data_IF_488574079743
#
_entry.id   IF_488574079743
#
_cell.length_a   1.000
_cell.length_b   1.000
_cell.length_c   1.000
_cell.angle_alpha   90.00
_cell.angle_beta   90.00
_cell.angle_gamma   90.00
#
_symmetry.space_group_name_H-M   'P 1'
#
loop_
_entity.id
_entity.type
_entity.pdbx_description
1 polymer ?
#
# COMPACT_ATOMS: atom_id res chain seq x y z
N UNK A 1 -2.40 -12.88 -21.20
CA UNK A 1 -1.18 -12.35 -20.24
C UNK A 1 -1.07 -13.92 -19.70
N UNK A 2 0.06 -14.95 -20.35
CA UNK A 2 0.56 -15.79 -20.16
C UNK A 2 1.14 -16.58 -20.34
N UNK A 3 2.46 -15.79 -19.57
CA UNK A 3 4.13 -16.57 -19.16
C UNK A 3 4.85 -15.64 -17.67
N UNK A 4 4.02 -14.63 -17.42
CA UNK A 4 4.77 -14.02 -16.25
C UNK A 4 4.64 -14.78 -15.01
N UNK A 5 6.27 -14.92 -14.39
CA UNK A 5 5.10 -15.72 -12.78
C UNK A 5 4.53 -15.14 -11.87
N UNK A 6 3.71 -15.79 -11.31
CA UNK A 6 2.64 -15.52 -9.98
C UNK A 6 3.74 -14.95 -8.78
N UNK A 7 3.46 -13.69 -8.07
CA UNK A 7 3.87 -12.99 -7.36
C UNK A 7 3.36 -13.57 -6.04
N UNK A 8 3.91 -13.98 -4.74
CA UNK A 8 3.62 -14.23 -3.73
C UNK A 8 4.23 -13.80 -2.75
N UNK A 9 3.90 -13.47 -1.62
CA UNK A 9 4.81 -11.83 -0.66
C UNK A 9 5.02 -13.30 0.74
N UNK A 10 6.09 -13.58 1.14
CA UNK A 10 6.80 -13.72 2.45
C UNK A 10 7.11 -12.73 3.14
N UNK A 11 7.19 -12.77 4.54
CA UNK A 11 8.00 -12.02 5.57
C UNK A 11 7.52 -10.85 6.03
N UNK A 12 5.68 -10.67 5.35
CA UNK A 12 5.19 -9.22 5.86
C UNK A 12 4.68 -10.21 7.22
N UNK A 13 4.77 -11.16 7.87
CA UNK A 13 3.78 -11.69 9.25
C UNK A 13 4.60 -12.36 9.87
N UNK A 14 4.55 -12.95 10.92
CA UNK A 14 5.16 -14.26 11.74
C UNK A 14 4.11 -15.11 11.24
N UNK A 15 3.08 -15.38 10.76
CA UNK A 15 2.02 -16.89 10.91
C UNK A 15 3.13 -18.06 10.41
N UNK A 16 3.25 -19.10 11.46
CA UNK A 16 3.69 -20.19 11.70
C UNK A 16 2.58 -21.04 9.66
N UNK A 17 1.73 -21.01 10.64
CA UNK A 17 0.23 -21.76 9.77
C UNK A 17 0.68 -20.86 8.16
N UNK A 18 1.01 -19.71 7.67
CA UNK A 18 0.78 -18.80 6.47
C UNK A 18 1.99 -19.58 6.01
N UNK A 19 3.46 -19.67 6.48
CA UNK A 19 4.61 -19.81 6.03
C UNK A 19 4.77 -21.66 5.86
N UNK A 20 4.18 -22.52 6.55
CA UNK A 20 4.13 -23.70 6.21
C UNK A 20 3.06 -24.00 5.18
N UNK A 21 1.66 -23.51 5.03
CA UNK A 21 1.48 -23.60 3.86
C UNK A 21 1.93 -22.77 2.32
N UNK A 22 2.76 -21.81 2.80
CA UNK A 22 3.58 -21.55 1.61
C UNK A 22 4.64 -22.61 1.25
N UNK A 23 5.16 -23.44 1.74
CA UNK A 23 6.38 -24.09 1.62
C UNK A 23 5.90 -25.50 0.96
N UNK A 24 4.53 -25.95 1.45
CA UNK A 24 3.61 -26.89 0.67
C UNK A 24 3.86 -26.26 -1.17
N UNK A 25 3.12 -25.32 -1.02
CA UNK A 25 3.01 -24.77 -2.14
C UNK A 25 4.26 -24.73 -3.37
N UNK A 26 5.33 -24.31 -2.58
CA UNK A 26 6.74 -24.00 -3.09
C UNK A 26 7.30 -25.68 -3.25
N UNK A 27 7.15 -26.19 -2.85
CA UNK A 27 7.46 -27.94 -3.03
C UNK A 27 7.08 -27.98 -4.31
N UNK A 28 6.26 -28.25 -4.97
CA UNK A 28 5.03 -27.86 -5.68
C UNK A 28 5.43 -27.78 -7.26
N UNK A 29 6.64 -26.53 -6.62
CA UNK A 29 6.77 -25.22 -7.97
C UNK A 29 7.88 -24.88 -8.21
N UNK A 30 8.67 -24.33 -9.13
CA UNK A 30 9.47 -23.75 -9.40
C UNK A 30 9.59 -22.25 -9.25
N UNK A 31 10.37 -21.44 -8.18
CA UNK A 31 10.64 -20.36 -7.96
C UNK A 31 11.58 -19.67 -7.69
N UNK A 32 11.99 -18.63 -7.26
CA UNK A 32 12.82 -17.68 -7.33
C UNK A 32 12.47 -16.57 -5.68
N UNK A 33 13.29 -16.02 -5.62
CA UNK A 33 13.13 -14.97 -4.30
C UNK A 33 14.11 -13.67 -4.69
N UNK A 34 13.07 -12.87 -4.09
CA UNK A 34 13.35 -11.31 -4.00
C UNK A 34 13.20 -10.44 -2.45
N UNK A 35 14.50 -10.64 -1.74
CA UNK A 35 14.64 -10.25 -0.34
C UNK A 35 14.63 -9.04 -0.36
N UNK A 36 14.12 -8.35 0.28
CA UNK A 36 14.08 -6.56 0.19
C UNK A 36 13.99 -6.35 2.15
N UNK A 37 14.81 -5.83 2.28
CA UNK A 37 15.16 -5.18 3.69
C UNK A 37 16.38 -4.21 3.32
N UNK A 38 15.97 -2.81 3.85
CA UNK A 38 17.06 -1.93 3.83
C UNK A 38 18.89 -2.29 4.91
N UNK A 39 17.99 -2.89 6.20
CA UNK A 39 19.03 -3.43 6.88
C UNK A 39 19.55 -4.75 7.13
N UNK A 40 18.65 -5.87 6.95
CA UNK A 40 18.49 -6.87 6.75
C UNK A 40 18.09 -7.84 8.27
N UNK A 41 17.37 -6.52 8.98
CA UNK A 41 17.74 -6.95 10.17
C UNK A 41 16.06 -7.09 10.70
N UNK A 42 15.43 -6.03 9.70
CA UNK A 42 13.97 -6.82 10.62
C UNK A 42 13.06 -7.98 10.63
N UNK A 43 13.05 -8.19 11.65
CA UNK A 43 12.67 -9.64 12.35
C UNK A 43 11.84 -10.42 11.18
N UNK A 44 10.67 -9.96 10.59
CA UNK A 44 10.24 -10.84 9.31
C UNK A 44 10.38 -11.53 8.33
N UNK A 45 10.89 -10.36 7.83
CA UNK A 45 11.78 -10.93 6.39
C UNK A 45 12.96 -11.60 6.54
N UNK A 46 13.75 -11.10 7.59
CA UNK A 46 14.84 -12.02 8.29
C UNK A 46 14.68 -13.64 8.62
N UNK A 47 13.50 -13.89 9.44
CA UNK A 47 13.07 -15.15 9.63
C UNK A 47 12.37 -15.89 8.59
N UNK A 48 11.38 -14.84 7.58
CA UNK A 48 11.08 -15.62 6.49
C UNK A 48 11.78 -16.09 5.37
N UNK A 49 13.30 -15.47 5.09
CA UNK A 49 13.79 -15.15 4.47
C UNK A 49 15.09 -16.37 4.92
N UNK A 50 15.38 -16.63 6.23
CA UNK A 50 16.15 -17.99 7.14
C UNK A 50 15.67 -19.28 6.45
N UNK A 51 14.11 -19.08 6.35
CA UNK A 51 13.33 -20.78 6.05
C UNK A 51 13.96 -20.84 4.45
N UNK A 52 12.76 -19.62 3.84
CA UNK A 52 13.02 -20.25 2.33
C UNK A 52 13.84 -19.94 1.91
N UNK A 53 15.44 -19.46 2.26
CA UNK A 53 16.80 -19.83 1.38
C UNK A 53 16.79 -21.60 1.64
N UNK A 54 17.13 -22.02 2.98
CA UNK A 54 17.22 -22.72 3.41
C UNK A 54 16.25 -24.10 2.58
N UNK A 55 14.82 -23.71 2.21
CA UNK A 55 14.36 -24.54 1.33
C UNK A 55 14.62 -25.04 -0.18
N UNK A 56 15.29 -23.10 -0.64
CA UNK A 56 15.48 -22.77 -1.78
C UNK A 56 17.05 -24.19 -2.47
N UNK A 57 17.87 -23.93 -0.98
CA UNK A 57 19.31 -24.39 -1.20
C UNK A 57 18.98 -25.70 -1.61
N UNK A 58 17.71 -26.87 -0.26
CA UNK A 58 17.70 -27.86 0.10
C UNK A 58 16.83 -28.70 -1.51
N UNK A 59 16.15 -27.83 -2.34
CA UNK A 59 15.78 -28.14 -3.41
C UNK A 59 16.24 -28.17 -4.76
N UNK A 60 17.59 -27.14 -4.94
CA UNK A 60 18.41 -26.87 -6.04
C UNK A 60 19.24 -26.92 -6.05
N UNK A 61 19.87 -26.90 -4.72
CA UNK A 61 21.30 -27.29 -4.33
C UNK A 61 21.46 -25.80 -4.38
N UNK A 62 22.85 -25.35 -3.37
CA UNK A 62 23.62 -23.70 -3.63
C UNK A 62 23.47 -22.99 -4.55
N UNK A 63 24.08 -23.59 -5.57
CA UNK A 63 24.98 -22.97 -7.16
C UNK A 63 23.74 -22.56 -8.13
N UNK A 64 22.32 -23.07 -7.93
CA UNK A 64 21.61 -22.64 -8.75
C UNK A 64 20.73 -22.20 -7.52
N UNK A 65 20.63 -22.09 -5.74
CA UNK A 65 19.92 -21.31 -5.33
C UNK A 65 20.37 -20.00 -5.67
N UNK A 66 21.57 -19.56 -5.71
CA UNK A 66 21.95 -18.54 -5.64
C UNK A 66 21.88 -17.54 -7.23
N UNK A 67 21.63 -17.97 -8.57
CA UNK A 67 21.32 -17.57 -9.38
C UNK A 67 19.66 -16.98 -9.39
N UNK A 68 18.73 -17.98 -8.20
CA UNK A 68 17.31 -17.61 -8.15
C UNK A 68 17.14 -16.42 -6.44
N UNK A 69 18.27 -15.85 -6.17
CA UNK A 69 18.10 -15.17 -4.89
C UNK A 69 18.69 -13.84 -5.75
N UNK A 70 17.74 -12.84 -5.64
CA UNK A 70 17.55 -11.35 -5.54
C UNK A 70 17.78 -10.34 -4.18
N UNK A 71 18.82 -10.15 -4.07
CA UNK A 71 18.53 -8.82 -2.83
C UNK A 71 18.26 -7.11 -2.87
N UNK A 72 17.54 -6.67 -2.41
CA UNK A 72 17.35 -5.94 -2.85
C UNK A 72 17.57 -4.80 -1.50
N UNK A 73 18.63 -4.16 -1.37
CA UNK A 73 18.83 -3.89 -0.02
C UNK A 73 19.73 -2.57 -0.10
N UNK A 74 20.72 -1.94 0.85
CA UNK A 74 21.13 -0.89 1.50
C UNK A 74 22.61 -1.08 0.40
N UNK A 75 23.24 0.28 -0.49
CA UNK A 75 24.33 0.09 -1.42
C UNK A 75 25.61 -0.86 -0.75
N UNK A 76 26.00 -0.47 0.48
CA UNK A 76 26.54 -0.85 1.36
C UNK A 76 27.05 -1.63 2.69
N UNK A 77 25.97 -1.26 3.74
CA UNK A 77 25.70 -1.21 4.99
C UNK A 77 24.69 -2.59 5.18
N UNK A 78 24.42 -3.29 6.43
CA UNK A 78 23.48 -4.06 6.71
C UNK A 78 23.89 -5.39 6.22
N UNK A 79 23.21 -5.91 7.25
CA UNK A 79 23.54 -7.49 7.11
C UNK A 79 23.12 -8.59 5.92
N UNK A 80 22.15 -8.12 5.41
CA UNK A 80 21.44 -8.68 4.10
C UNK A 80 22.55 -8.14 2.94
N UNK A 81 22.92 -7.27 2.95
CA UNK A 81 24.38 -6.87 1.86
C UNK A 81 25.53 -7.39 1.86
N UNK A 82 25.98 -7.51 3.19
CA UNK A 82 26.71 -8.67 3.53
C UNK A 82 27.14 -10.37 2.79
N UNK A 83 25.66 -10.30 3.55
CA UNK A 83 25.39 -11.98 3.16
C UNK A 83 25.35 -11.81 1.74
N UNK A 84 24.73 -11.16 0.63
CA UNK A 84 24.69 -11.27 -0.94
C UNK A 84 26.07 -10.95 -1.56
N UNK A 85 26.83 -10.45 -0.77
CA UNK A 85 28.49 -10.37 -1.57
C UNK A 85 28.62 -11.89 -1.18
N UNK A 86 29.01 -11.94 -0.08
CA UNK A 86 29.33 -13.67 0.38
C UNK A 86 28.77 -15.01 -0.42
N UNK A 87 27.56 -14.65 -0.54
CA UNK A 87 26.78 -15.65 -1.65
C UNK A 87 26.88 -15.69 -3.45
N UNK A 88 27.04 -13.84 -3.07
CA UNK A 88 27.21 -13.85 -4.63
C UNK A 88 26.04 -13.22 -5.50
N UNK A 89 24.65 -12.97 -4.56
CA UNK A 89 23.21 -12.44 -5.50
C UNK A 89 23.50 -11.43 -6.26
N UNK A 90 22.75 -11.78 -6.69
CA UNK A 90 22.39 -10.12 -7.64
C UNK A 90 21.70 -9.44 -6.77
N UNK A 91 22.30 -7.74 -6.86
CA UNK A 91 21.67 -6.93 -5.85
C UNK A 91 21.07 -5.30 -6.59
N UNK A 92 19.85 -4.85 -5.70
CA UNK A 92 19.77 -3.89 -5.71
C UNK A 92 19.38 -2.72 -4.99
N UNK A 93 19.61 -1.50 -5.00
CA UNK A 93 19.88 -1.38 -4.01
C UNK A 93 18.63 0.31 -3.67
N UNK A 94 18.27 0.13 -2.50
CA UNK A 94 17.53 0.84 -1.66
C UNK A 94 18.07 2.49 -1.43
N UNK A 95 18.22 3.78 -2.20
CA UNK A 95 18.43 4.53 -1.75
C UNK A 95 18.55 4.89 -0.30
N UNK A 96 19.60 5.44 -0.06
CA UNK A 96 19.95 5.66 1.71
C UNK A 96 18.67 7.53 2.09
N UNK A 97 18.36 8.46 1.28
CA UNK A 97 17.83 9.32 1.34
C UNK A 97 16.34 9.18 0.96
N UNK A 98 15.91 7.48 0.70
CA UNK A 98 14.41 7.78 0.55
C UNK A 98 13.61 6.22 1.62
N UNK A 99 12.81 6.56 2.03
CA UNK A 99 12.16 5.66 3.19
C UNK A 99 11.45 4.89 2.85
N UNK A 100 10.85 3.53 3.38
CA UNK A 100 10.37 2.77 3.33
C UNK A 100 8.99 2.92 2.15
N UNK A 101 8.01 3.66 3.05
CA UNK A 101 6.53 3.99 2.98
C UNK A 101 7.02 4.91 1.05
N UNK A 102 7.63 5.28 0.87
CA UNK A 102 8.18 6.21 -0.28
C UNK A 102 9.04 5.66 -1.94
N UNK A 103 9.28 4.00 -0.62
CA UNK A 103 10.08 3.39 -2.12
C UNK A 103 9.39 2.76 -3.30
N UNK A 104 8.47 3.20 -3.50
CA UNK A 104 7.73 1.72 -4.66
C UNK A 104 7.97 2.25 -6.08
N UNK A 105 8.70 3.39 -6.60
CA UNK A 105 9.40 3.89 -7.73
C UNK A 105 10.73 3.45 -7.71
N UNK A 106 11.56 2.93 -6.48
CA UNK A 106 12.92 2.17 -6.34
C UNK A 106 12.83 0.98 -7.05
N UNK A 107 13.89 0.26 -7.26
CA UNK A 107 13.26 -1.07 -6.87
C UNK A 107 12.83 -2.16 -6.29
N UNK A 108 12.80 -1.33 -4.74
CA UNK A 108 11.71 -2.13 -3.94
C UNK A 108 10.51 -2.54 -4.49
N UNK A 109 9.31 -1.89 -5.57
CA UNK A 109 8.72 -1.73 -6.26
C UNK A 109 8.66 -2.36 -7.73
N UNK A 110 9.80 -1.59 -8.25
CA UNK A 110 10.04 -1.74 -9.27
C UNK A 110 10.23 -2.94 -10.22
N UNK A 111 11.10 -3.75 -9.11
CA UNK A 111 11.54 -5.01 -9.33
C UNK A 111 9.98 -6.11 -9.65
N UNK A 112 9.59 -6.25 -8.34
CA UNK A 112 7.94 -7.10 -8.84
C UNK A 112 7.09 -6.50 -9.78
N UNK A 113 7.51 -5.35 -9.82
CA UNK A 113 5.84 -5.32 -11.05
C UNK A 113 6.57 -5.28 -12.00
N UNK A 114 7.83 -5.45 -12.81
CA UNK A 114 8.38 -5.93 -13.84
C UNK A 114 8.65 -7.14 -14.14
N UNK A 115 8.34 -8.14 -13.06
CA UNK A 115 8.42 -9.42 -12.82
C UNK A 115 6.60 -10.07 -13.28
N UNK A 116 6.31 -9.59 -12.13
CA UNK A 116 4.72 -9.68 -12.72
C UNK A 116 4.51 -9.15 -13.99
N UNK A 117 4.86 -8.53 -15.28
CA UNK A 117 4.51 -8.36 -16.50
C UNK A 117 4.28 -7.21 -16.85
N UNK A 118 4.05 -5.98 -15.60
CA UNK A 118 3.33 -5.16 -15.74
C UNK A 118 4.47 -3.67 -16.42
N UNK A 119 4.05 -2.79 -16.77
CA UNK A 119 4.86 -1.57 -17.56
C UNK A 119 5.39 -1.11 -16.55
N UNK A 120 7.11 -1.33 -16.08
CA UNK A 120 7.18 -0.26 -15.27
C UNK A 120 8.18 1.44 -16.10
N UNK A 121 8.24 1.22 -16.77
CA UNK A 121 8.56 2.54 -17.72
C UNK A 121 7.26 3.64 -17.83
N UNK A 122 5.82 2.75 -18.30
CA UNK A 122 4.90 3.89 -18.10
C UNK A 122 4.50 4.14 -16.63
N UNK A 123 4.89 3.14 -16.10
CA UNK A 123 4.60 3.75 -14.09
C UNK A 123 5.23 4.97 -13.64
N UNK A 124 6.39 4.93 -14.21
CA UNK A 124 7.47 6.39 -14.01
C UNK A 124 7.35 7.14 -14.72
N UNK A 125 6.71 7.28 -15.92
CA UNK A 125 5.45 7.92 -16.91
C UNK A 125 5.19 8.76 -16.03
N UNK A 126 4.40 8.03 -15.28
CA UNK A 126 2.58 9.00 -15.07
C UNK A 126 3.35 9.25 -13.67
N UNK A 127 4.31 8.82 -13.09
CA UNK A 127 4.81 9.79 -11.53
C UNK A 127 5.79 10.57 -12.35
N UNK A 128 6.59 11.16 -13.23
CA UNK A 128 6.89 11.97 -13.75
C UNK A 128 6.30 12.69 -14.13
N UNK A 129 5.17 12.45 -14.86
CA UNK A 129 3.75 13.43 -15.38
C UNK A 129 3.55 14.38 -14.45
N UNK A 130 3.16 13.73 -13.09
CA UNK A 130 2.52 14.10 -12.18
C UNK A 130 4.07 15.20 -11.36
N UNK A 131 5.01 14.89 -11.14
CA UNK A 131 6.38 15.61 -10.95
C UNK A 131 6.71 17.14 -11.58
N UNK A 132 5.93 17.01 -13.14
CA UNK A 132 6.10 18.08 -14.18
C UNK A 132 4.90 18.75 -13.14
N UNK A 133 3.69 18.46 -13.59
CA UNK A 133 2.81 19.24 -12.95
C UNK A 133 3.20 19.65 -11.58
N UNK A 134 3.76 19.34 -10.45
CA UNK A 134 4.09 20.06 -9.23
C UNK A 134 5.60 20.84 -9.60
N UNK A 135 6.16 20.49 -10.23
CA UNK A 135 7.29 21.83 -10.59
C UNK A 135 7.03 23.07 -11.18
N UNK A 136 6.09 22.95 -12.26
CA UNK A 136 5.53 23.94 -13.23
C UNK A 136 4.56 24.82 -11.98
N UNK A 137 3.54 24.70 -10.87
CA UNK A 137 2.73 25.19 -10.59
C UNK A 137 2.86 26.17 -9.44
N UNK A 138 2.49 27.59 -9.62
CA UNK A 138 3.35 28.57 -8.61
C UNK A 138 2.11 29.13 -7.72
N UNK A 139 0.97 28.23 -7.54
CA UNK A 139 0.01 28.67 -6.89
C UNK A 139 -0.70 27.21 -6.14
N UNK A 140 -1.51 27.40 -4.88
CA UNK A 140 -2.15 26.23 -4.03
C UNK A 140 -3.30 25.95 -5.27
N UNK A 141 -4.06 27.06 -6.21
CA UNK A 141 -4.85 26.80 -6.89
C UNK A 141 -4.30 25.53 -8.13
N UNK A 142 -3.40 25.64 -8.52
CA UNK A 142 -2.81 25.20 -9.99
C UNK A 142 -1.75 23.46 -9.52
N UNK A 143 -1.62 23.51 -8.10
CA UNK A 143 -0.80 22.34 -7.51
C UNK A 143 -1.85 21.01 -6.89
N UNK A 144 -2.40 20.27 -7.43
CA UNK A 144 -3.92 19.40 -7.02
C UNK A 144 -3.27 18.77 -5.48
N UNK A 145 -1.89 18.36 -5.52
CA UNK A 145 -1.25 17.51 -4.92
C UNK A 145 -1.35 18.79 -3.26
N UNK A 146 -0.74 19.97 -3.48
CA UNK A 146 -1.03 20.92 -2.51
C UNK A 146 -2.29 21.16 -1.92
N UNK A 147 -3.44 20.92 -2.75
CA UNK A 147 -4.72 21.43 -2.91
C UNK A 147 -5.55 20.43 -2.14
N UNK A 148 -5.02 18.80 -2.06
CA UNK A 148 -5.70 17.97 -1.36
C UNK A 148 -5.01 17.87 -0.10
N UNK A 149 -3.73 18.09 0.08
CA UNK A 149 -2.97 18.39 1.52
C UNK A 149 -3.41 19.42 2.35
N UNK A 150 -4.00 20.76 1.70
CA UNK A 150 -4.46 21.94 2.44
C UNK A 150 -5.81 21.26 2.86
N UNK A 151 -6.64 20.42 2.10
CA UNK A 151 -8.30 20.79 2.11
C UNK A 151 -8.14 19.36 3.11
N UNK A 152 -7.17 18.42 3.32
CA UNK A 152 -7.08 17.74 4.36
C UNK A 152 -6.95 17.94 5.85
N UNK A 153 -6.10 19.05 5.82
CA UNK A 153 -5.65 20.01 6.70
C UNK A 153 -7.37 21.11 7.27
N UNK A 154 -7.35 21.38 6.55
CA UNK A 154 -8.43 22.54 6.62
C UNK A 154 -9.59 21.31 7.58
N UNK A 155 -9.89 20.38 6.67
CA UNK A 155 -11.10 19.04 7.50
C UNK A 155 -10.39 18.55 9.14
N UNK A 156 -9.11 18.32 9.21
CA UNK A 156 -8.62 18.45 10.21
C UNK A 156 -8.74 19.75 11.22
N UNK A 157 -8.69 20.45 11.13
CA UNK A 157 -8.59 21.96 11.95
C UNK A 157 -10.57 22.00 12.17
N UNK A 158 -11.42 21.53 11.37
CA UNK A 158 -12.74 21.53 11.37
C UNK A 158 -13.56 20.32 12.55
N UNK A 159 -12.19 19.66 13.00
CA UNK A 159 -12.99 18.19 13.50
C UNK A 159 -13.16 17.05 12.79
N UNK A 160 -12.56 16.75 11.64
CA UNK A 160 -12.54 15.82 10.98
C UNK A 160 -11.26 14.94 11.08
N UNK A 161 -11.39 13.78 12.26
CA UNK A 161 -9.85 13.08 12.68
C UNK A 161 -9.63 12.15 11.66
N UNK A 162 -10.79 11.39 11.48
CA UNK A 162 -10.76 10.28 9.96
C UNK A 162 -11.05 10.48 8.87
N UNK A 163 -10.16 10.17 7.93
CA UNK A 163 -10.34 10.12 6.39
C UNK A 163 -10.03 8.72 5.97
N UNK A 164 -11.11 8.39 4.81
CA UNK A 164 -11.62 7.32 4.29
C UNK A 164 -11.34 7.24 2.84
N UNK A 165 -9.99 6.66 2.34
CA UNK A 165 -9.82 6.73 1.14
C UNK A 165 -10.92 5.35 0.69
N UNK A 166 -12.35 5.48 -0.38
CA UNK A 166 -12.81 4.88 -0.96
C UNK A 166 -12.31 4.80 -2.27
N UNK A 167 -12.59 3.38 -2.69
CA UNK A 167 -12.36 2.79 -3.98
C UNK A 167 -13.49 1.84 -4.66
N UNK A 168 -13.64 2.34 -5.72
CA UNK A 168 -15.28 1.34 -6.73
C UNK A 168 -14.69 -0.04 -6.92
N UNK A 169 -13.62 0.09 -7.30
CA UNK A 169 -12.46 -1.24 -7.80
C UNK A 169 -11.81 -1.90 -7.20
N UNK A 170 -12.57 -3.03 -6.82
CA UNK A 170 -11.41 -4.30 -5.95
C UNK A 170 -9.99 -4.15 -5.97
N UNK A 171 -9.05 -4.13 -7.51
CA UNK A 171 -7.75 -4.16 -7.73
C UNK A 171 -7.30 -3.42 -6.82
N UNK A 172 -7.59 -1.93 -6.37
CA UNK A 172 -7.25 -0.59 -5.78
C UNK A 172 -7.23 -0.92 -3.85
N UNK A 173 -7.53 -2.57 -4.04
CA UNK A 173 -7.46 -2.54 -2.60
C UNK A 173 -6.21 -2.60 -1.72
N UNK A 174 -5.29 -2.80 -2.27
CA UNK A 174 -3.81 -2.88 -1.92
C UNK A 174 -3.17 -1.32 -2.19
N UNK A 175 -3.68 -0.56 -2.89
CA UNK A 175 -3.49 0.75 -2.94
C UNK A 175 -3.90 1.28 -2.19
N UNK A 176 -5.19 1.00 -1.26
CA UNK A 176 -5.40 1.82 -0.43
C UNK A 176 -5.06 1.36 0.98
N UNK A 177 -4.61 -0.13 1.04
CA UNK A 177 -3.33 -0.37 1.71
C UNK A 177 -2.08 0.35 2.37
N UNK A 178 -1.49 0.55 0.90
CA UNK A 178 -0.22 1.35 0.70
C UNK A 178 -0.38 2.66 1.05
N UNK A 179 -1.76 3.18 0.74
CA UNK A 179 -1.65 4.77 1.17
C UNK A 179 -2.19 4.92 2.62
N UNK A 180 -3.30 3.98 3.01
CA UNK A 180 -2.76 3.91 4.74
C UNK A 180 -1.34 3.89 5.40
N UNK A 181 -0.50 3.19 5.28
CA UNK A 181 1.00 3.33 5.72
C UNK A 181 1.31 4.42 5.46
N UNK A 182 1.47 4.94 4.32
CA UNK A 182 1.82 6.58 3.58
C UNK A 182 1.54 7.69 4.63
N UNK A 183 0.05 7.87 5.16
CA UNK A 183 -0.34 8.67 5.36
C UNK A 183 -0.62 8.53 6.94
N UNK A 184 -0.46 7.68 7.41
CA UNK A 184 -0.50 7.09 8.94
C UNK A 184 1.00 7.07 9.45
N UNK A 185 1.73 6.21 8.69
CA UNK A 185 3.30 6.55 9.75
C UNK A 185 4.21 8.42 9.29
N UNK A 186 3.68 8.98 8.60
CA UNK A 186 3.79 10.09 7.73
C UNK A 186 3.49 11.37 9.32
N UNK A 187 2.18 11.39 9.84
CA UNK A 187 1.00 12.52 10.33
C UNK A 187 1.08 11.76 11.48
N UNK A 188 0.81 10.54 11.61
CA UNK A 188 0.78 10.06 13.32
C UNK A 188 1.88 10.15 14.36
N UNK A 189 1.60 11.61 14.83
CA UNK A 189 2.93 12.07 15.32
C UNK A 189 2.79 12.90 16.31
N UNK A 190 3.55 12.63 17.71
CA UNK A 190 3.34 14.03 18.53
C UNK A 190 1.85 14.76 19.06
N UNK A 191 1.02 13.24 19.06
CA UNK A 191 -0.53 13.64 19.37
C UNK A 191 -1.27 14.02 18.32
N UNK A 192 -0.74 14.21 16.81
CA UNK A 192 -1.69 14.55 15.96
C UNK A 192 -1.62 13.61 15.17
N UNK A 193 -2.19 14.18 13.96
CA UNK A 193 -2.67 13.07 12.57
C UNK A 193 -3.94 12.61 12.79
N UNK A 194 -4.43 12.65 11.08
CA UNK A 194 -5.79 12.09 10.83
C UNK A 194 -5.51 10.62 10.41
N UNK A 195 -6.25 10.23 11.35
CA UNK A 195 -6.77 8.55 11.30
C UNK A 195 -6.82 8.10 9.68
N UNK A 196 -6.04 7.47 8.88
CA UNK A 196 -6.29 6.68 8.27
C UNK A 196 -6.79 5.55 7.80
N UNK A 197 -8.16 5.28 7.54
CA UNK A 197 -9.40 4.53 7.13
C UNK A 197 -9.29 3.72 5.42
N UNK A 198 -9.79 3.03 5.45
CA UNK A 198 -9.91 2.60 3.83
C UNK A 198 -11.42 1.42 3.95
N UNK A 199 -11.88 2.14 2.79
CA UNK A 199 -13.41 0.95 2.31
C UNK A 199 -12.89 0.86 0.71
N UNK A 200 -13.37 -0.40 0.51
CA UNK A 200 -13.74 -0.77 -1.17
C UNK A 200 -15.52 -0.99 -1.13
N UNK A 201 -15.89 0.02 -1.80
CA UNK A 201 -17.49 -0.14 -2.57
C UNK A 201 -17.53 -0.78 -3.74
N UNK A 202 -18.94 -1.11 -4.09
CA UNK A 202 -20.11 -0.96 -3.07
C UNK A 202 -19.97 -1.72 -1.72
N UNK A 203 -19.06 -2.71 -2.13
CA UNK A 203 -19.27 -4.09 -0.85
C UNK A 203 -19.51 -3.36 0.48
N UNK A 204 -18.37 -2.69 1.04
CA UNK A 204 -18.49 -1.93 2.34
C UNK A 204 -19.65 -0.77 2.49
N UNK A 205 -20.10 -0.72 1.16
CA UNK A 205 -21.62 0.05 1.79
C UNK A 205 -22.31 -1.08 2.64
N UNK A 206 -22.31 -2.43 2.58
CA UNK A 206 -23.18 -3.43 3.71
C UNK A 206 -22.55 -3.80 4.88
N UNK A 207 -21.57 -2.77 5.13
CA UNK A 207 -20.78 -3.26 6.28
C UNK A 207 -20.63 -2.18 7.19
N UNK A 208 -19.75 -0.72 6.60
CA UNK A 208 -19.52 0.34 7.13
C UNK A 208 -20.10 1.58 6.39
N UNK A 209 -21.57 1.17 5.40
CA UNK A 209 -22.00 2.21 4.97
C UNK A 209 -22.75 2.84 5.72
N UNK A 210 -23.57 2.42 6.95
CA UNK A 210 -24.89 2.84 7.70
C UNK A 210 -23.85 3.56 8.74
N UNK A 211 -22.41 3.62 9.00
CA UNK A 211 -21.81 4.05 9.94
C UNK A 211 -21.29 5.68 9.23
N UNK A 212 -20.73 5.38 8.26
CA UNK A 212 -20.86 6.29 7.14
C UNK A 212 -21.51 7.22 6.85
N UNK A 213 -22.76 6.99 6.66
CA UNK A 213 -24.20 8.08 6.83
C UNK A 213 -24.92 8.53 8.27
N UNK A 214 -24.32 7.30 9.57
CA UNK A 214 -25.04 8.39 10.48
C UNK A 214 -24.60 8.04 11.56
N UNK A 215 -23.14 7.47 11.50
CA UNK A 215 -22.60 7.66 12.64
C UNK A 215 -21.32 9.04 13.13
N UNK A 216 -20.85 9.10 13.83
CA UNK A 216 -20.16 10.36 14.37
C UNK A 216 -19.34 10.78 13.14
N UNK A 217 -19.76 12.42 13.00
CA UNK A 217 -19.55 13.14 12.11
C UNK A 217 -18.23 14.03 12.07
N UNK A 218 -17.24 13.05 12.36
CA UNK A 218 -15.77 12.68 12.74
C UNK A 218 -14.85 12.72 11.47
N UNK A 219 -15.29 12.09 10.35
CA UNK A 219 -15.07 11.27 9.13
C UNK A 219 -15.37 12.27 7.69
N UNK A 220 -14.22 12.26 7.14
CA UNK A 220 -14.49 12.63 5.56
C UNK A 220 -14.12 11.73 4.94
N UNK A 221 -14.46 11.61 3.15
CA UNK A 221 -14.22 10.78 2.31
C UNK A 221 -13.07 11.41 1.43
N UNK A 222 -11.94 10.46 0.84
CA UNK A 222 -11.38 10.45 -0.16
C UNK A 222 -11.82 9.41 -1.52
N UNK A 223 -12.80 9.66 -2.66
CA UNK A 223 -12.93 8.98 -3.53
C UNK A 223 -11.74 8.71 -4.89
N UNK A 224 -11.38 8.09 -4.59
CA UNK A 224 -10.70 7.42 -5.88
C UNK A 224 -11.94 6.58 -6.71
N UNK A 225 -11.59 7.66 -7.65
CA UNK A 225 -12.87 7.54 -8.98
C UNK A 225 -12.20 6.65 -10.09
N UNK A 226 -12.62 5.86 -11.03
CA UNK A 226 -12.09 5.56 -12.07
C UNK A 226 -13.08 5.96 -13.36
N UNK A 227 -12.12 6.35 -14.15
CA UNK A 227 -12.89 7.19 -15.29
C UNK A 227 -13.74 5.69 -16.16
N UNK A 228 -13.24 5.00 -16.41
CA UNK A 228 -13.39 3.71 -17.66
C UNK A 228 -13.10 2.86 -17.24
N UNK A 229 -13.31 1.80 -17.26
CA UNK A 229 -13.61 0.16 -16.70
C UNK A 229 -12.60 -0.05 -18.33
N UNK A 230 -11.49 -1.17 -18.29
CA UNK A 230 -10.99 -1.84 -18.61
C UNK A 230 -11.74 -2.92 -19.53
N UNK A 231 -12.38 -3.65 -19.08
CA UNK A 231 -13.51 -4.32 -19.71
C UNK A 231 -14.70 -4.19 -19.97
N UNK A 232 -15.53 -4.51 -20.85
CA UNK A 232 -17.27 -4.03 -20.98
C UNK A 232 -17.60 -5.29 -20.89
N UNK A 233 -19.03 -5.20 -19.96
CA UNK A 233 -19.62 -6.46 -19.41
C UNK A 233 -21.14 -5.74 -19.20
N UNK A 234 -22.32 -6.36 -19.97
CA UNK A 234 -23.74 -5.63 -20.25
C UNK A 234 -24.26 -6.38 -19.28
N UNK A 235 -25.79 -5.86 -18.48
CA UNK A 235 -26.58 -6.45 -17.62
C UNK A 235 -27.68 -7.06 -18.90
N UNK A 236 -27.78 -8.44 -18.62
CA UNK A 236 -28.75 -9.30 -19.68
C UNK A 236 -29.94 -8.88 -19.16
N UNK A 237 -31.35 -9.28 -20.37
CA UNK A 237 -32.48 -8.85 -20.15
C UNK A 237 -33.07 -10.25 -19.49
N UNK A 238 -33.33 -10.68 -18.34
CA UNK A 238 -34.43 -11.58 -18.18
C UNK A 238 -36.15 -11.57 -18.70
N UNK A 239 -36.76 -12.43 -19.51
CA UNK A 239 -38.08 -12.61 -19.78
C UNK A 239 -38.84 -12.72 -18.49
N UNK A 240 -38.68 -12.98 -17.28
CA UNK A 240 -39.79 -13.36 -15.97
C UNK A 240 -39.30 -11.97 -14.93
N UNK A 241 -38.07 -11.41 -15.08
CA UNK A 241 -37.78 -9.85 -14.76
C UNK A 241 -38.32 -10.66 -13.29
N UNK A 242 -38.10 -11.42 -12.23
CA UNK A 242 -38.56 -11.93 -11.26
C UNK A 242 -38.14 -10.55 -9.97
N UNK A 243 -36.73 -10.12 -10.00
CA UNK A 243 -35.95 -9.48 -9.28
C UNK A 243 -36.19 -7.96 -9.82
N UNK A 244 -36.84 -7.67 -10.84
CA UNK A 244 -37.61 -5.86 -11.53
C UNK A 244 -36.25 -5.61 -11.76
N UNK A 245 -34.91 -6.29 -12.48
CA UNK A 245 -33.69 -5.38 -12.55
C UNK A 245 -33.65 -4.93 -14.32
N UNK A 246 -34.88 -5.30 -15.25
CA UNK A 246 -34.89 -5.23 -16.84
C UNK A 246 -34.54 -3.58 -16.76
N UNK A 247 -35.04 -3.22 -15.99
CA UNK A 247 -34.54 -1.07 -16.37
C UNK A 247 -33.13 -1.16 -16.48
N UNK A 248 -32.12 -1.80 -15.98
CA UNK A 248 -30.60 -2.01 -15.97
C UNK A 248 -30.43 -3.05 -17.63
N UNK A 249 -31.08 -3.84 -17.76
CA UNK A 249 -30.89 -4.24 -18.93
C UNK A 249 -30.19 -3.36 -20.38
N UNK A 250 -28.73 -4.22 -20.77
CA UNK A 250 -28.54 -3.38 -21.99
C UNK A 250 -27.46 -2.12 -21.19
N UNK A 251 -27.09 -2.14 -20.13
CA UNK A 251 -26.57 -1.26 -19.35
C UNK A 251 -25.12 -1.70 -19.13
N UNK A 252 -23.95 -1.24 -19.27
CA UNK A 252 -22.78 -1.58 -18.51
C UNK A 252 -22.87 -1.89 -17.33
N UNK A 253 -22.44 -3.12 -16.60
CA UNK A 253 -22.01 -2.87 -15.05
C UNK A 253 -20.78 -1.62 -14.90
N UNK A 254 -20.23 -0.93 -15.63
CA UNK A 254 -19.56 -0.03 -15.02
C UNK A 254 -20.60 1.68 -14.89
N UNK A 255 -21.12 1.53 -15.62
CA UNK A 255 -22.25 2.89 -16.02
C UNK A 255 -23.19 2.71 -14.32
N UNK A 256 -24.21 1.29 -14.22
CA UNK A 256 -24.28 1.07 -12.94
C UNK A 256 -23.30 1.46 -11.82
N UNK A 257 -21.95 1.16 -11.89
CA UNK A 257 -21.51 1.12 -10.54
C UNK A 257 -21.05 2.80 -10.20
N UNK A 258 -21.43 3.19 -11.51
CA UNK A 258 -20.61 5.08 -11.51
C UNK A 258 -21.99 5.57 -11.26
N UNK A 259 -23.41 5.04 -11.19
CA UNK A 259 -24.64 5.67 -10.24
C UNK A 259 -24.90 5.19 -9.66
N UNK A 260 -23.81 3.90 -8.80
CA UNK A 260 -23.64 3.68 -6.85
C UNK A 260 -22.89 4.77 -6.47
N UNK A 261 -21.86 5.37 -7.15
CA UNK A 261 -20.52 6.21 -6.35
C UNK A 261 -21.19 7.35 -6.56
N UNK A 262 -22.08 8.07 -7.57
CA UNK A 262 -22.60 9.46 -7.85
C UNK A 262 -23.95 9.26 -6.24
N UNK A 263 -24.41 8.49 -6.55
CA UNK A 263 -25.42 8.44 -5.02
C UNK A 263 -25.00 8.25 -4.30
N UNK A 264 -23.93 7.69 -3.57
CA UNK A 264 -23.12 7.82 -2.26
C UNK A 264 -22.80 8.76 -1.95
N UNK A 265 -21.95 9.65 -3.15
CA UNK A 265 -21.34 10.87 -2.68
C UNK A 265 -22.25 11.84 -1.75
N UNK A 266 -23.74 11.76 -3.26
CA UNK A 266 -24.32 12.81 -2.39
C UNK A 266 -25.04 12.72 -1.16
N UNK A 267 -25.51 11.18 -0.68
CA UNK A 267 -26.62 10.53 0.08
C UNK A 267 -25.15 10.96 1.57
N UNK A 268 -23.74 10.76 1.31
CA UNK A 268 -22.97 10.69 2.25
C UNK A 268 -22.46 12.32 2.57
N UNK A 269 -22.12 13.44 1.56
CA UNK A 269 -22.30 14.93 1.77
C UNK A 269 -23.66 15.16 2.45
N UNK A 270 -25.05 15.17 2.36
CA UNK A 270 -25.76 15.42 2.71
C UNK A 270 -25.97 14.88 4.48
N UNK A 271 -25.51 13.63 4.56
CA UNK A 271 -25.52 13.05 5.97
C UNK A 271 -24.18 13.88 6.45
N UNK A 272 -23.62 15.09 5.92
CA UNK A 272 -22.33 15.58 6.48
C UNK A 272 -21.14 15.29 6.60
N UNK A 273 -20.56 14.18 5.46
CA UNK A 273 -19.63 13.67 5.11
C UNK A 273 -18.76 14.19 3.97
N UNK A 274 -17.67 15.25 4.33
CA UNK A 274 -17.53 15.67 3.12
C UNK A 274 -16.45 14.96 2.08
N UNK A 275 -16.55 15.09 0.80
CA UNK A 275 -16.01 14.38 -0.01
C UNK A 275 -15.23 15.15 -1.00
N UNK A 276 -13.90 14.44 -1.38
CA UNK A 276 -12.68 14.88 -1.93
C UNK A 276 -13.17 13.46 -3.18
N UNK A 277 -13.02 14.22 -4.19
CA UNK A 277 -12.60 13.19 -5.62
C UNK A 277 -11.78 13.30 -6.61
N UNK A 278 -10.92 12.36 -6.43
CA UNK A 278 -9.81 11.94 -7.10
C UNK A 278 -10.18 10.72 -8.48
N UNK A 279 -9.81 11.47 -9.63
CA UNK A 279 -10.42 10.61 -10.90
C UNK A 279 -9.52 10.33 -11.71
N UNK A 280 -8.93 9.45 -12.33
CA UNK A 280 -8.29 8.82 -12.70
C UNK A 280 -8.78 8.01 -13.89
N UNK A 281 -8.23 7.95 -15.18
CA UNK A 281 -9.13 7.42 -16.36
C UNK A 281 -9.53 6.34 -16.62
N UNK A 282 -7.80 5.14 -16.29
CA UNK A 282 -8.38 3.91 -16.14
C UNK A 282 -7.40 3.42 -15.20
N UNK A 283 -7.91 2.05 -14.32
CA UNK A 283 -6.49 1.29 -13.58
C UNK A 283 -5.61 0.69 -14.48
N UNK A 284 -4.49 1.68 -15.25
CA UNK A 284 -3.24 1.56 -15.61
C UNK A 284 -2.11 1.78 -14.58
N UNK A 285 -0.13 1.46 -15.68
CA UNK A 285 0.35 1.69 -14.87
C UNK A 285 1.04 3.21 -15.03
N UNK A 286 0.44 3.90 -16.42
CA UNK A 286 0.39 5.11 -15.89
C UNK A 286 -0.03 5.81 -14.78
N UNK A 287 -1.36 5.82 -14.72
CA UNK A 287 -2.17 6.39 -13.50
C UNK A 287 -2.06 5.96 -12.46
N UNK A 288 -1.70 4.75 -12.40
CA UNK A 288 -1.28 4.24 -11.00
C UNK A 288 0.29 5.13 -10.68
N UNK A 289 0.95 5.39 -11.62
CA UNK A 289 2.09 6.17 -11.31
C UNK A 289 1.86 7.68 -10.73
N UNK A 290 1.55 8.30 -11.74
CA UNK A 290 0.36 9.43 -11.47
C UNK A 290 -0.05 9.46 -10.11
N UNK A 291 -1.16 8.43 -9.25
CA UNK A 291 -1.20 8.91 -7.93
C UNK A 291 -0.55 8.06 -7.28
N UNK A 292 0.55 7.81 -7.46
CA UNK A 292 1.99 7.12 -6.34
C UNK A 292 2.30 8.82 -5.87
N UNK A 293 2.91 9.43 -7.23
CA UNK A 293 3.52 10.74 -6.78
C UNK A 293 2.70 11.59 -6.27
N UNK A 294 1.61 11.60 -6.49
CA UNK A 294 0.66 13.01 -6.48
C UNK A 294 0.10 12.35 -4.52
N UNK A 295 0.17 11.33 -4.55
CA UNK A 295 0.23 11.24 -2.63
C UNK A 295 1.30 11.19 -2.06
N UNK A 296 2.61 10.29 -2.19
CA UNK A 296 3.92 11.35 -1.99
C UNK A 296 4.01 12.41 -1.53
N UNK A 297 3.61 13.43 -3.03
CA UNK A 297 3.98 14.50 -2.46
C UNK A 297 2.91 14.86 -1.64
N UNK A 298 1.54 15.30 -1.29
CA UNK A 298 0.96 15.66 -1.17
C UNK A 298 0.76 15.10 0.65
N UNK A 299 1.75 13.87 0.58
CA UNK A 299 1.63 13.31 2.16
C UNK A 299 2.65 14.31 2.61
N UNK A 300 4.06 14.87 2.13
CA UNK A 300 4.71 15.38 2.61
C UNK A 300 4.34 17.13 2.67
N UNK A 301 3.85 17.56 1.77
CA UNK A 301 3.42 18.72 2.07
C UNK A 301 2.03 18.75 3.26
N UNK A 302 1.04 18.03 3.38
CA UNK A 302 0.29 18.02 4.53
C UNK A 302 1.08 17.22 6.03
N UNK A 303 2.34 16.69 6.25
CA UNK A 303 3.11 16.42 7.46
C UNK A 303 3.71 18.14 7.65
N UNK A 304 4.30 18.41 6.42
CA UNK A 304 4.67 20.16 6.97
C UNK A 304 3.75 21.20 7.58
N UNK A 305 2.54 20.86 6.94
CA UNK A 305 1.48 21.67 7.24
C UNK A 305 0.73 21.75 8.49
N UNK A 306 1.12 20.09 9.06
CA UNK A 306 0.71 19.31 10.62
C UNK A 306 1.70 19.87 11.37
N UNK A 307 2.78 20.52 11.10
CA UNK A 307 3.88 20.49 11.77
C UNK A 307 4.67 19.47 12.46
N UNK A 308 4.98 18.59 12.04
CA UNK A 308 5.57 17.46 12.17
C UNK A 308 6.81 16.90 10.81
N UNK A 309 7.70 16.03 11.36
CA UNK A 309 8.17 15.24 10.37
C UNK A 309 7.83 14.14 9.48
N UNK A 310 7.33 14.39 8.44
CA UNK A 310 6.75 13.35 7.73
C UNK A 310 7.74 11.90 7.14
N UNK A 311 9.18 12.36 7.43
CA UNK A 311 10.28 11.48 6.77
C UNK A 311 10.60 10.50 7.97
N UNK A 312 10.15 10.38 8.89
CA UNK A 312 10.77 9.55 10.28
C UNK A 312 9.65 8.43 10.48
N UNK A 313 9.71 7.81 11.63
CA UNK A 313 8.96 7.04 11.80
C UNK A 313 9.14 6.26 13.94
N UNK A 314 9.76 6.80 14.69
CA UNK A 314 10.30 6.86 16.09
C UNK A 314 9.39 6.02 16.90
N UNK A 315 7.82 5.80 16.96
CA UNK A 315 7.13 5.11 17.41
C UNK A 315 7.44 3.09 17.37
N UNK A 316 7.49 2.95 16.22
CA UNK A 316 7.66 1.75 15.95
C UNK A 316 9.08 0.96 16.78
N UNK A 317 9.30 1.74 17.15
CA UNK A 317 11.02 1.48 17.94
C UNK A 317 10.40 0.58 19.15
N UNK A 318 9.30 1.11 20.00
CA UNK A 318 8.93 1.10 21.20
C UNK A 318 8.19 -1.18 21.43
N UNK A 319 7.34 -1.09 20.44
CA UNK A 319 7.30 -2.84 20.12
C UNK A 319 8.24 -3.51 20.03
N UNK A 320 9.28 -3.57 19.12
CA UNK A 320 9.83 -3.89 18.69
C UNK A 320 11.15 -4.05 20.05
N UNK A 321 11.55 -3.16 20.88
CA UNK A 321 11.69 -2.91 21.79
C UNK A 321 11.27 -4.29 22.84
N UNK A 322 10.24 -4.07 23.25
CA UNK A 322 9.64 -4.97 24.16
C UNK A 322 9.80 -6.37 23.77
N UNK A 323 9.48 -6.77 22.02
CA UNK A 323 9.47 -8.21 21.51
C UNK A 323 11.00 -8.41 21.51
N UNK A 324 12.22 -8.00 21.38
CA UNK A 324 13.12 -8.20 21.49
C UNK A 324 13.39 -8.72 23.04
N UNK A 325 12.93 -8.02 23.99
CA UNK A 325 13.30 -8.28 25.35
C UNK A 325 12.52 -9.34 25.82
N UNK A 326 11.21 -9.74 25.22
CA UNK A 326 10.59 -11.21 25.63
C UNK A 326 11.51 -12.21 24.86
N UNK A 327 11.88 -12.14 23.74
CA UNK A 327 12.20 -13.12 23.24
C UNK A 327 13.86 -13.22 23.80
N UNK A 328 14.33 -12.70 24.87
CA UNK A 328 15.20 -13.22 25.74
C UNK A 328 16.47 -12.34 24.52
N UNK A 329 16.59 -11.49 23.47
CA UNK A 329 17.34 -10.65 22.93
C UNK A 329 19.15 -10.33 23.84
N UNK A 330 19.91 -10.39 23.98
CA UNK A 330 21.25 -10.74 24.27
C UNK A 330 21.86 -8.78 24.40
N UNK A 331 21.78 -8.04 25.69
CA UNK A 331 21.72 -6.73 25.35
C UNK A 331 20.39 -6.17 25.61
N UNK A 332 19.02 -6.76 25.92
CA UNK A 332 18.17 -6.26 26.76
C UNK A 332 17.55 -6.97 28.12
N UNK A 333 18.45 -7.10 28.97
CA UNK A 333 18.33 -8.00 30.27
C UNK A 333 17.80 -7.55 31.18
N UNK A 334 17.84 -6.11 31.23
CA UNK A 334 17.05 -5.49 32.12
C UNK A 334 15.50 -5.21 31.83
N UNK A 335 15.64 -4.96 30.86
CA UNK A 335 13.99 -4.86 29.94
C UNK A 335 13.87 -6.03 29.73
N UNK A 336 14.03 -7.45 29.90
CA UNK A 336 13.68 -8.52 30.03
C UNK A 336 12.87 -8.73 31.24
N UNK A 337 13.89 -8.47 32.50
CA UNK A 337 13.11 -8.71 33.82
C UNK A 337 12.11 -7.73 33.83
N UNK A 338 12.23 -6.61 33.64
CA UNK A 338 11.43 -5.27 33.43
C UNK A 338 9.95 -5.83 33.15
N UNK A 339 9.74 -6.33 31.47
CA UNK A 339 8.69 -7.13 31.07
C UNK A 339 8.39 -7.68 31.77
N UNK A 340 8.86 -9.21 31.85
CA UNK A 340 8.17 -10.51 32.71
C UNK A 340 7.51 -9.59 34.07
N UNK A 341 8.10 -8.89 34.64
CA UNK A 341 7.11 -8.49 35.69
C UNK A 341 5.70 -8.00 35.33
N UNK A 342 5.71 -7.65 34.84
CA UNK A 342 4.29 -6.53 33.79
C UNK A 342 3.00 -7.66 33.44
N UNK A 343 3.59 -9.23 33.22
CA UNK A 343 3.20 -10.14 32.55
C UNK A 343 2.68 -11.03 33.52
#
# INVERSE_FOLDING_TARGET
>A
KGNSPQIIYAGQNICEDYLSDLLEVLEEKDYALTVISKSGTTTEPALAFRILKSHLENKYGKGEARERIIAITDESKGALKQLAREEGYTTYIVPDDVGGRYSVLTPVGLLPIAIAGFDIRALLAGARKMQKINNASSSLSDNPMALYAAARNALLKSGKVVEILVNYQPKLFYFTEWWKQLFGESEGKEGKGIFPAGVGFTTDLHSMGQYIQDGYRMIFETVLAVGQAKKKLEVPSDDANLDGLNYLAGRRIHDVNKMAELGTALAHIDGGVPNIGIIIPEVNEESIGELIYFFEMSCALSGYTLGVNPFDQPGVEAYKKNMFALLGKPGFESETEAIRKKI
#
